data_IF_950618744693
#
_entry.id   IF_950618744693
#
_cell.length_a   1.000
_cell.length_b   1.000
_cell.length_c   1.000
_cell.angle_alpha   90.00
_cell.angle_beta   90.00
_cell.angle_gamma   90.00
#
_symmetry.space_group_name_H-M   'P 1'
#
loop_
_entity.id
_entity.type
_entity.pdbx_description
1 polymer ?
#
# COMPACT_ATOMS: atom_id res chain seq x y z
N UNK A 1 -41.01 -76.70 -1.85
CA UNK A 1 -41.49 -76.26 -3.06
C UNK A 1 -41.59 -74.94 -2.36
N UNK A 2 -41.52 -73.55 -2.80
CA UNK A 2 -40.46 -73.32 -4.07
C UNK A 2 -39.75 -72.18 -3.56
N UNK A 3 -38.50 -71.98 -3.95
CA UNK A 3 -37.45 -71.12 -3.59
C UNK A 3 -37.45 -69.68 -4.12
N UNK A 4 -36.76 -69.08 -3.11
CA UNK A 4 -36.71 -67.74 -2.59
C UNK A 4 -35.77 -67.26 -4.56
N UNK A 5 -36.58 -66.41 -5.00
CA UNK A 5 -35.07 -65.45 -5.28
C UNK A 5 -35.77 -63.98 -5.89
N UNK A 6 -35.11 -62.80 -4.75
CA UNK A 6 -35.13 -61.86 -4.88
C UNK A 6 -34.59 -61.12 -6.47
N UNK A 7 -34.60 -60.53 -7.09
CA UNK A 7 -34.23 -59.99 -8.10
C UNK A 7 -34.14 -58.61 -8.28
N UNK A 8 -32.64 -58.60 -7.99
CA UNK A 8 -32.80 -56.75 -7.76
C UNK A 8 -32.25 -56.32 -9.34
N UNK A 9 -33.39 -55.10 -9.41
CA UNK A 9 -32.86 -54.75 -11.06
C UNK A 9 -32.41 -53.00 -10.95
N UNK A 10 -30.84 -53.37 -10.93
CA UNK A 10 -29.76 -52.39 -11.10
C UNK A 10 -30.12 -51.53 -12.76
N UNK A 11 -30.36 -50.29 -12.19
CA UNK A 11 -30.60 -49.43 -14.07
C UNK A 11 -29.35 -48.52 -13.74
N UNK A 12 -28.25 -48.76 -14.52
CA UNK A 12 -27.08 -48.13 -14.04
C UNK A 12 -27.25 -47.14 -15.78
N UNK A 13 -27.10 -45.62 -14.99
CA UNK A 13 -26.93 -44.63 -16.07
C UNK A 13 -25.52 -44.39 -16.34
N UNK A 14 -25.10 -44.76 -17.66
CA UNK A 14 -23.67 -44.51 -17.92
C UNK A 14 -23.83 -42.94 -18.49
N UNK A 15 -23.05 -41.79 -17.75
CA UNK A 15 -22.87 -40.63 -18.34
C UNK A 15 -21.52 -40.95 -19.49
N UNK A 16 -22.03 -40.13 -20.17
CA UNK A 16 -21.35 -40.32 -21.45
C UNK A 16 -20.11 -38.87 -21.16
N UNK A 17 -18.73 -38.64 -20.90
CA UNK A 17 -17.93 -37.98 -21.08
C UNK A 17 -17.02 -38.38 -22.40
N UNK A 18 -17.25 -37.23 -23.55
CA UNK A 18 -16.47 -37.34 -24.62
C UNK A 18 -15.35 -36.56 -24.23
N UNK A 19 -14.12 -37.09 -24.24
CA UNK A 19 -12.90 -36.83 -24.54
C UNK A 19 -12.84 -36.21 -25.92
N UNK A 20 -12.17 -34.90 -26.03
CA UNK A 20 -11.81 -34.64 -27.22
C UNK A 20 -10.08 -33.66 -26.95
N UNK A 21 -9.35 -34.54 -26.72
CA UNK A 21 -7.81 -34.39 -27.41
C UNK A 21 -7.86 -33.71 -28.57
N UNK A 22 -7.62 -32.48 -28.96
CA UNK A 22 -5.89 -32.14 -29.53
C UNK A 22 -5.97 -30.40 -29.46
N UNK A 23 -4.74 -30.37 -29.37
CA UNK A 23 -3.98 -29.52 -30.37
C UNK A 23 -3.81 -27.65 -29.15
N UNK A 24 -2.74 -27.66 -28.66
CA UNK A 24 -1.77 -26.37 -28.47
C UNK A 24 -0.70 -26.93 -27.90
N UNK A 25 0.16 -27.12 -29.38
CA UNK A 25 1.42 -27.25 -29.10
C UNK A 25 2.06 -26.11 -29.07
N UNK A 26 2.39 -25.43 -27.74
CA UNK A 26 3.56 -24.26 -28.13
C UNK A 26 4.50 -24.27 -27.21
N UNK A 27 5.49 -24.91 -27.14
CA UNK A 27 6.67 -25.12 -26.32
C UNK A 27 7.62 -23.40 -26.17
N UNK A 28 6.52 -22.82 -25.13
CA UNK A 28 7.64 -21.72 -25.41
C UNK A 28 8.68 -21.81 -24.32
N UNK A 29 10.00 -21.80 -24.84
CA UNK A 29 11.05 -21.74 -23.89
C UNK A 29 11.16 -20.63 -22.88
N UNK A 30 10.78 -21.10 -21.70
CA UNK A 30 11.17 -21.08 -20.52
C UNK A 30 12.81 -21.08 -20.46
N UNK A 31 12.97 -19.61 -20.94
CA UNK A 31 14.56 -19.51 -20.08
C UNK A 31 14.44 -18.87 -19.23
N UNK A 32 14.81 -19.61 -17.98
CA UNK A 32 15.00 -19.26 -17.06
C UNK A 32 15.34 -17.76 -16.97
N UNK A 33 14.85 -16.97 -17.15
CA UNK A 33 15.57 -15.43 -16.85
C UNK A 33 15.74 -15.03 -15.54
N UNK A 34 17.52 -15.43 -15.43
CA UNK A 34 17.85 -14.87 -13.88
C UNK A 34 17.85 -13.25 -13.95
N UNK A 35 16.18 -13.36 -13.20
CA UNK A 35 16.44 -12.24 -12.57
C UNK A 35 17.31 -11.48 -11.01
N UNK A 36 18.25 -11.83 -12.00
CA UNK A 36 19.60 -10.50 -10.66
C UNK A 36 19.03 -9.73 -10.25
N UNK A 37 18.35 -9.66 -8.73
CA UNK A 37 17.65 -9.08 -8.28
C UNK A 37 18.46 -7.93 -7.94
N UNK A 38 18.86 -6.19 -8.82
CA UNK A 38 19.55 -5.82 -8.38
C UNK A 38 18.83 -4.73 -7.37
N UNK A 39 19.14 -4.63 -6.11
CA UNK A 39 18.49 -3.49 -5.21
C UNK A 39 17.61 -2.11 -5.96
N UNK A 40 16.59 -2.00 -5.83
CA UNK A 40 16.07 -1.16 -6.62
C UNK A 40 16.17 0.64 -5.83
N UNK A 41 16.84 0.47 -5.22
CA UNK A 41 17.36 1.85 -4.77
C UNK A 41 18.37 2.34 -4.22
N UNK A 42 19.53 3.25 -5.03
CA UNK A 42 20.49 3.63 -4.43
C UNK A 42 21.04 3.96 -3.26
N UNK A 43 21.81 3.91 -1.83
CA UNK A 43 21.99 4.35 -0.91
C UNK A 43 21.72 5.68 -0.80
N UNK A 44 21.62 6.74 -1.87
CA UNK A 44 21.15 7.70 -2.23
C UNK A 44 19.37 8.35 -2.02
N UNK A 45 18.81 7.65 -2.95
CA UNK A 45 17.48 7.60 -2.97
C UNK A 45 16.84 7.60 -1.74
N UNK A 46 17.26 6.44 -1.00
CA UNK A 46 16.66 5.48 -0.15
C UNK A 46 16.67 6.73 1.16
N UNK A 47 18.31 7.11 1.35
CA UNK A 47 18.83 7.98 2.11
C UNK A 47 17.60 9.64 2.80
N UNK A 48 17.42 9.98 0.90
CA UNK A 48 16.27 11.26 0.92
C UNK A 48 14.94 10.95 1.35
N UNK A 49 14.47 9.61 1.29
CA UNK A 49 12.96 9.13 1.62
C UNK A 49 13.17 8.61 3.02
N UNK A 50 14.37 8.30 3.39
CA UNK A 50 14.22 8.20 5.42
C UNK A 50 14.39 9.91 5.77
N UNK A 51 15.20 10.67 5.44
CA UNK A 51 14.71 12.25 6.17
C UNK A 51 13.32 12.29 5.63
N UNK A 52 12.45 12.05 4.74
CA UNK A 52 11.15 12.79 4.29
C UNK A 52 10.06 11.69 5.86
N UNK A 53 10.41 10.81 5.43
CA UNK A 53 9.75 9.71 6.97
C UNK A 53 10.11 9.95 7.72
N UNK A 54 11.26 10.44 8.43
CA UNK A 54 11.78 11.10 9.82
C UNK A 54 10.86 12.39 10.06
N UNK A 55 10.76 13.15 9.32
CA UNK A 55 10.68 14.57 9.11
C UNK A 55 8.70 14.64 9.42
N UNK A 56 7.79 14.14 8.90
CA UNK A 56 7.02 13.61 9.25
C UNK A 56 6.31 12.71 10.11
N UNK A 57 7.58 11.99 11.07
CA UNK A 57 6.87 11.01 12.26
C UNK A 57 6.57 12.32 13.41
N UNK A 58 5.43 11.65 13.76
CA UNK A 58 4.93 12.60 14.69
C UNK A 58 4.79 12.08 16.10
N UNK A 59 6.06 10.68 16.42
CA UNK A 59 5.96 9.97 17.74
C UNK A 59 6.60 10.76 18.74
N UNK A 60 6.76 10.20 19.69
CA UNK A 60 7.77 10.03 20.77
C UNK A 60 7.53 9.61 21.93
N UNK A 61 8.27 9.89 23.09
CA UNK A 61 8.12 9.22 24.73
C UNK A 61 7.30 9.57 25.16
N UNK A 62 6.35 8.59 25.81
CA UNK A 62 5.21 8.68 26.96
C UNK A 62 5.42 7.69 28.00
N UNK A 63 4.64 8.67 29.52
CA UNK A 63 5.06 7.32 30.52
C UNK A 63 3.53 6.52 30.06
N UNK A 64 3.42 5.02 29.88
CA UNK A 64 2.63 4.58 29.88
C UNK A 64 2.31 4.20 31.67
N UNK A 65 1.27 3.89 32.09
CA UNK A 65 0.65 2.98 33.19
C UNK A 65 0.02 1.57 33.20
N UNK A 66 0.39 0.62 33.21
CA UNK A 66 -0.79 -0.39 33.13
C UNK A 66 -1.95 -1.01 34.33
N UNK A 67 -2.00 0.64 34.78
CA UNK A 67 -2.79 0.71 35.66
C UNK A 67 -4.20 1.69 35.16
N UNK A 68 -3.48 2.65 34.09
CA UNK A 68 -4.22 3.84 33.45
C UNK A 68 -4.47 3.82 31.87
N UNK A 69 -3.88 2.99 31.61
CA UNK A 69 -3.64 3.34 30.09
C UNK A 69 -3.14 4.97 30.14
N UNK A 70 -3.11 4.95 28.18
CA UNK A 70 -2.31 6.74 27.89
C UNK A 70 -3.72 6.81 26.65
N UNK A 71 -3.53 8.07 26.16
CA UNK A 71 -4.11 8.72 24.89
C UNK A 71 -2.91 9.35 24.15
N UNK A 72 -2.46 8.91 22.95
CA UNK A 72 -1.23 10.32 22.40
C UNK A 72 -2.15 10.88 21.62
N UNK A 73 -2.49 12.16 21.17
CA UNK A 73 -2.92 13.35 20.41
C UNK A 73 -1.87 13.40 19.69
N UNK A 74 -2.19 12.95 17.75
CA UNK A 74 -1.51 13.65 16.70
C UNK A 74 -1.46 14.73 16.38
N UNK A 75 -0.75 15.32 15.57
CA UNK A 75 -0.48 17.10 15.43
C UNK A 75 -1.65 17.01 14.29
N UNK A 76 -1.96 15.74 13.59
CA UNK A 76 -3.10 15.69 12.30
C UNK A 76 -4.42 15.45 13.32
N UNK A 77 -4.57 15.57 14.32
CA UNK A 77 -6.18 15.23 15.32
C UNK A 77 -6.73 13.98 15.39
N UNK A 78 -5.60 13.02 15.18
CA UNK A 78 -6.08 11.78 15.44
C UNK A 78 -5.40 11.24 16.96
N UNK A 79 -6.11 9.97 17.16
CA UNK A 79 -5.29 9.45 18.20
C UNK A 79 -4.95 8.35 18.40
N UNK A 80 -3.96 7.69 19.58
CA UNK A 80 -3.65 6.43 19.63
C UNK A 80 -4.09 6.33 21.14
N UNK A 81 -4.81 5.20 21.77
CA UNK A 81 -5.51 5.06 23.02
C UNK A 81 -4.45 3.64 23.14
N UNK A 82 -4.25 3.38 24.38
CA UNK A 82 -3.76 2.44 24.98
C UNK A 82 -4.18 2.24 26.39
N UNK A 83 -5.37 1.37 26.28
CA UNK A 83 -5.93 0.85 27.16
C UNK A 83 -4.70 0.08 29.05
N UNK A 84 -5.63 0.28 29.95
CA UNK A 84 -4.74 -0.67 31.00
C UNK A 84 -4.85 -1.64 30.56
N UNK A 85 -3.60 -2.22 30.49
CA UNK A 85 -3.02 -3.90 30.67
C UNK A 85 -3.26 -4.51 29.24
N UNK A 86 -3.05 -3.26 28.15
CA UNK A 86 -3.45 -4.31 27.13
C UNK A 86 -2.13 -3.92 26.04
N UNK A 87 -0.75 -3.68 26.93
CA UNK A 87 0.55 -3.85 26.35
C UNK A 87 0.91 -4.50 27.17
N UNK A 88 1.96 -5.43 26.69
CA UNK A 88 2.88 -6.23 28.00
C UNK A 88 4.23 -6.28 27.06
N UNK A 89 5.61 -6.73 28.11
CA UNK A 89 6.71 -6.62 27.52
C UNK A 89 6.77 -8.14 27.07
N UNK A 90 7.46 -8.81 25.82
CA UNK A 90 7.21 -10.08 25.30
C UNK A 90 7.25 -11.08 26.05
N UNK A 91 7.96 -11.45 27.28
CA UNK A 91 7.59 -12.06 28.37
C UNK A 91 6.38 -11.75 29.20
N UNK A 92 5.00 -11.41 28.41
CA UNK A 92 4.17 -10.96 29.69
C UNK A 92 4.19 -10.01 30.87
N UNK A 93 5.04 -9.51 31.01
CA UNK A 93 5.06 -8.70 32.16
C UNK A 93 3.79 -7.22 32.20
N UNK A 94 3.49 -6.56 33.16
CA UNK A 94 2.93 -5.44 33.04
C UNK A 94 4.33 -4.44 32.50
N UNK A 95 3.55 -3.13 31.85
CA UNK A 95 4.46 -2.18 31.67
C UNK A 95 4.28 -1.02 32.48
N UNK A 96 5.39 -0.09 33.20
CA UNK A 96 5.02 1.01 33.58
C UNK A 96 5.88 1.64 33.55
N UNK A 97 6.62 2.47 32.32
CA UNK A 97 7.69 3.68 32.21
C UNK A 97 7.32 4.21 31.19
N UNK A 98 8.18 4.80 30.68
CA UNK A 98 8.74 5.35 29.31
C UNK A 98 8.22 4.46 27.77
N UNK A 99 7.23 4.42 27.35
CA UNK A 99 7.72 3.69 25.65
C UNK A 99 7.85 4.65 24.42
N UNK A 100 8.15 4.47 23.83
CA UNK A 100 8.51 5.03 22.54
C UNK A 100 7.55 4.68 21.66
N UNK A 101 6.66 5.52 21.10
CA UNK A 101 5.94 5.39 19.89
C UNK A 101 6.40 6.25 18.52
N UNK A 102 6.49 5.59 17.86
CA UNK A 102 6.71 5.55 16.10
C UNK A 102 5.42 5.99 15.70
N UNK A 103 5.47 6.82 14.78
CA UNK A 103 3.82 7.08 14.56
C UNK A 103 3.77 8.50 13.52
N UNK A 104 3.27 7.77 12.22
CA UNK A 104 3.38 8.45 10.36
C UNK A 104 2.18 8.39 9.67
N UNK A 105 1.51 9.51 9.42
CA UNK A 105 0.40 9.06 8.92
C UNK A 105 0.55 10.00 7.56
N UNK A 106 0.01 9.64 6.41
CA UNK A 106 0.17 9.57 4.87
C UNK A 106 -1.15 10.12 4.31
N UNK A 107 -1.80 11.03 3.78
CA UNK A 107 -2.78 11.19 2.91
C UNK A 107 -3.55 12.05 1.71
N UNK A 108 -2.10 12.14 1.43
CA UNK A 108 -1.96 12.51 -0.11
C UNK A 108 -0.88 11.81 -0.75
N UNK A 109 -0.88 12.33 -2.14
CA UNK A 109 0.12 11.79 -3.45
C UNK A 109 1.44 12.35 -2.67
N UNK A 110 1.48 13.59 -2.89
CA UNK A 110 2.53 14.18 -2.53
C UNK A 110 4.02 13.41 -1.36
N UNK A 111 2.88 13.53 -0.88
CA UNK A 111 3.56 12.62 0.53
C UNK A 111 4.16 11.03 0.79
N UNK A 112 3.55 10.55 -0.44
CA UNK A 112 3.05 9.26 -0.72
C UNK A 112 4.75 9.01 -1.73
N UNK A 113 5.09 9.80 -2.51
CA UNK A 113 6.13 9.90 -3.44
C UNK A 113 7.37 10.40 -2.77
N UNK A 114 7.21 11.36 -2.28
CA UNK A 114 8.71 11.64 -1.29
C UNK A 114 9.17 10.52 -0.41
N UNK A 115 8.05 9.45 0.18
CA UNK A 115 8.34 8.38 1.23
C UNK A 115 8.64 7.06 0.94
N UNK A 116 7.85 7.24 -0.95
CA UNK A 116 7.74 5.57 -1.30
C UNK A 116 6.88 5.31 -0.60
N UNK A 117 5.68 5.64 -0.47
CA UNK A 117 4.76 4.56 0.83
C UNK A 117 3.17 4.80 -0.75
N UNK A 118 3.42 4.32 -1.67
CA UNK A 118 1.91 3.84 -2.88
C UNK A 118 1.09 3.30 -2.40
N UNK A 119 -0.03 3.60 -2.68
CA UNK A 119 -1.36 3.44 -2.38
C UNK A 119 -1.33 2.01 -3.81
N UNK A 120 -1.00 0.71 -3.55
CA UNK A 120 -1.11 -0.52 -4.65
C UNK A 120 -1.40 -1.85 -3.56
N UNK A 121 -2.75 -2.09 -3.64
CA UNK A 121 -2.62 -3.59 -2.84
C UNK A 121 -2.28 -4.75 -4.08
N UNK A 122 -1.92 -5.79 -3.17
CA UNK A 122 -1.84 -7.40 -3.48
C UNK A 122 -3.19 -8.33 -3.42
N UNK A 123 -3.87 -8.27 -4.65
CA UNK A 123 -4.88 -8.84 -5.02
C UNK A 123 -4.36 -11.00 -4.77
N UNK A 124 -5.49 -11.32 -4.77
CA UNK A 124 -5.52 -13.03 -4.12
C UNK A 124 -5.30 -13.00 -5.44
N UNK A 125 -5.78 -12.92 -6.50
CA UNK A 125 -5.44 -13.71 -8.10
C UNK A 125 -3.87 -12.91 -8.45
N UNK A 126 -3.35 -12.69 -7.03
CA UNK A 126 -1.73 -12.00 -7.68
C UNK A 126 -1.41 -10.84 -8.99
N UNK A 127 -2.62 -10.56 -8.73
CA UNK A 127 -2.04 -8.75 -9.76
C UNK A 127 -1.74 -7.95 -8.25
N UNK A 128 -2.31 -6.93 -9.14
CA UNK A 128 -1.96 -5.27 -8.40
C UNK A 128 -3.51 -4.69 -8.63
N UNK A 129 -3.75 -3.81 -7.44
CA UNK A 129 -4.79 -3.37 -7.14
C UNK A 129 -4.65 -1.87 -6.75
N UNK A 130 -5.07 -0.76 -7.40
CA UNK A 130 -5.30 0.53 -6.67
C UNK A 130 -6.26 0.87 -5.88
N UNK A 131 -5.58 1.43 -5.09
CA UNK A 131 -7.01 2.39 -3.55
C UNK A 131 -6.34 3.74 -3.64
N UNK A 132 -7.71 3.53 -2.75
CA UNK A 132 -7.80 5.33 -2.65
C UNK A 132 -7.40 5.44 -1.11
N UNK A 133 -6.95 6.35 -0.17
CA UNK A 133 -6.81 6.27 1.13
C UNK A 133 -7.58 7.06 2.07
N UNK A 134 -7.89 6.63 3.22
CA UNK A 134 -8.59 7.33 4.03
C UNK A 134 -8.13 7.22 5.37
N UNK A 135 -6.98 6.89 5.14
CA UNK A 135 -6.19 6.67 6.33
C UNK A 135 -4.85 5.73 6.10
N UNK A 136 -3.80 6.48 5.48
CA UNK A 136 -2.43 5.85 6.08
C UNK A 136 -1.57 6.20 6.97
N UNK A 137 -0.94 5.14 7.61
CA UNK A 137 -0.25 5.36 9.08
C UNK A 137 0.65 3.88 9.12
N UNK A 138 2.01 4.31 9.95
CA UNK A 138 2.70 3.59 10.39
C UNK A 138 2.41 3.81 12.11
N UNK A 139 2.42 2.65 12.54
CA UNK A 139 2.79 2.64 13.85
C UNK A 139 3.57 1.35 14.89
N UNK A 140 4.33 1.78 15.11
CA UNK A 140 5.50 1.03 16.17
C UNK A 140 5.65 1.38 17.79
N UNK A 141 5.52 0.82 18.79
CA UNK A 141 5.59 0.89 20.23
C UNK A 141 6.50 0.43 20.56
N UNK A 142 7.49 0.82 21.45
CA UNK A 142 8.88 -0.14 22.18
C UNK A 142 8.61 0.03 23.40
N UNK A 143 8.96 -0.59 24.44
CA UNK A 143 9.41 -0.71 25.68
C UNK A 143 10.92 -0.57 25.77
N UNK A 144 12.15 -0.13 26.11
CA UNK A 144 13.44 -0.65 26.31
C UNK A 144 14.09 -0.99 25.56
N UNK A 145 13.55 -0.37 24.08
CA UNK A 145 14.21 -0.80 22.92
C UNK A 145 13.77 -2.09 22.20
N UNK A 146 12.72 -2.87 22.99
CA UNK A 146 12.06 -4.26 22.55
C UNK A 146 10.63 -3.63 22.14
N UNK A 147 9.75 -4.27 21.23
CA UNK A 147 8.54 -4.02 20.58
C UNK A 147 7.52 -4.43 21.77
N UNK A 148 6.93 -3.95 21.95
CA UNK A 148 5.57 -4.68 23.51
C UNK A 148 4.77 -5.72 22.37
N UNK A 149 4.59 -6.01 23.38
CA UNK A 149 3.48 -7.25 22.81
C UNK A 149 2.05 -7.05 23.04
N UNK A 150 0.80 -6.89 22.31
CA UNK A 150 -0.67 -6.49 22.03
C UNK A 150 -1.08 -7.62 23.04
N UNK A 151 -1.68 -7.16 24.45
CA UNK A 151 -2.16 -8.02 25.13
C UNK A 151 -3.93 -7.87 24.99
N UNK A 152 -4.33 -6.93 24.60
CA UNK A 152 -5.66 -6.69 24.59
C UNK A 152 -5.79 -5.30 23.56
N UNK A 153 -6.83 -5.59 22.50
CA UNK A 153 -6.65 -4.49 21.48
C UNK A 153 -6.18 -2.98 21.83
N UNK A 154 -5.01 -2.42 20.93
CA UNK A 154 -5.29 -0.64 21.50
C UNK A 154 -6.15 -0.10 20.25
N UNK A 155 -6.47 1.08 20.04
CA UNK A 155 -7.28 2.03 19.45
C UNK A 155 -6.54 2.90 19.05
N UNK A 156 -6.32 2.86 17.33
CA UNK A 156 -5.86 4.39 16.80
C UNK A 156 -7.25 5.05 15.86
N UNK A 157 -7.38 6.16 16.35
CA UNK A 157 -8.33 7.08 15.64
C UNK A 157 -7.46 7.98 14.28
N UNK A 158 -8.20 7.65 13.16
CA UNK A 158 -7.73 8.43 12.25
C UNK A 158 -8.75 9.38 11.80
N UNK A 159 -8.56 10.61 11.52
CA UNK A 159 -9.39 11.84 10.99
C UNK A 159 -9.80 11.74 9.60
N UNK A 160 -11.05 11.51 9.64
CA UNK A 160 -10.87 11.57 7.94
C UNK A 160 -11.17 13.03 7.08
N UNK A 161 -11.39 13.90 7.80
CA UNK A 161 -10.87 15.29 7.05
C UNK A 161 -9.52 15.37 6.69
N UNK A 162 -8.38 15.05 6.77
CA UNK A 162 -7.55 14.72 6.41
C UNK A 162 -7.35 14.21 4.89
N UNK A 163 -7.81 13.10 4.65
CA UNK A 163 -8.28 12.32 3.48
C UNK A 163 -9.56 12.64 2.34
N UNK A 164 -9.64 13.58 2.82
CA UNK A 164 -11.49 13.64 1.86
C UNK A 164 -11.69 13.20 1.51
N UNK A 165 -11.33 10.88 1.41
CA UNK A 165 -11.81 10.19 0.77
C UNK A 165 -13.26 9.28 0.76
N UNK A 166 -13.94 9.66 -0.12
CA UNK A 166 -15.11 9.09 -0.29
C UNK A 166 -15.54 7.42 0.73
N UNK A 167 -16.05 8.00 1.79
CA UNK A 167 -15.78 6.90 2.77
C UNK A 167 -16.46 5.42 2.36
N UNK A 168 -17.36 5.29 1.56
CA UNK A 168 -17.98 3.99 0.74
C UNK A 168 -16.97 3.06 0.43
N UNK A 169 -16.91 1.82 1.08
CA UNK A 169 -16.22 0.21 0.76
C UNK A 169 -14.49 0.86 1.04
N UNK A 170 -14.46 1.21 2.01
CA UNK A 170 -13.07 1.23 2.78
C UNK A 170 -13.14 -0.13 3.45
N UNK A 171 -11.86 -0.52 3.36
CA UNK A 171 -11.71 -1.47 3.87
C UNK A 171 -9.97 -1.53 4.86
N UNK A 172 -9.61 -2.88 6.11
CA UNK A 172 -8.23 -2.30 6.33
C UNK A 172 -7.43 -3.49 5.72
N UNK A 173 -5.74 -2.69 5.84
CA UNK A 173 -4.96 -2.90 5.00
C UNK A 173 -3.47 -2.85 6.28
N UNK A 174 -2.68 -4.52 6.00
CA UNK A 174 -1.47 -4.79 6.45
C UNK A 174 -0.46 -3.88 5.39
N UNK A 175 1.05 -3.63 5.70
CA UNK A 175 1.31 -3.28 4.54
C UNK A 175 2.58 -4.23 4.75
N UNK A 176 2.79 -4.74 2.92
CA UNK A 176 3.96 -5.42 2.74
C UNK A 176 5.24 -4.97 2.14
N UNK A 177 6.26 -4.99 3.12
CA UNK A 177 7.46 -4.23 2.07
C UNK A 177 8.39 -5.66 1.80
N UNK A 178 8.44 -5.59 0.03
CA UNK A 178 9.51 -6.49 -0.13
C UNK A 178 10.68 -6.30 -0.12
N UNK A 179 11.63 -7.13 -0.55
CA UNK A 179 13.06 -6.86 -0.42
C UNK A 179 13.65 -5.92 -1.58
N UNK A 180 12.95 -5.21 -1.84
CA UNK A 180 13.43 -3.88 -2.71
C UNK A 180 13.17 -3.11 -2.05
N UNK A 181 12.46 -3.07 -0.73
CA UNK A 181 11.87 -2.14 0.18
C UNK A 181 10.48 -1.25 -0.49
N UNK A 182 9.56 -1.93 -1.03
CA UNK A 182 8.63 -1.24 -2.03
C UNK A 182 7.07 -1.53 -1.41
N UNK A 183 6.46 -0.50 -0.57
CA UNK A 183 5.31 -1.37 -0.02
C UNK A 183 4.33 -1.58 -0.46
N UNK A 184 3.74 -2.65 -0.15
CA UNK A 184 1.98 -2.50 -1.30
C UNK A 184 1.46 -3.51 0.37
N UNK A 185 -0.31 -3.60 -0.08
CA UNK A 185 -0.83 -3.74 0.61
C UNK A 185 -1.99 -4.51 0.78
N UNK A 186 -1.56 -5.71 1.49
CA UNK A 186 -2.50 -7.23 1.94
C UNK A 186 -4.11 -6.72 2.57
N UNK A 187 -5.19 -6.98 2.31
CA UNK A 187 -6.38 -7.01 2.91
C UNK A 187 -6.16 -7.88 4.20
N UNK A 188 -6.14 -7.07 5.76
CA UNK A 188 -6.23 -7.21 6.83
C UNK A 188 -7.47 -8.06 7.29
N UNK A 189 -6.89 -8.80 8.14
CA UNK A 189 -7.83 -10.09 8.62
C UNK A 189 -7.98 -9.51 10.09
N UNK A 190 -9.50 -10.02 10.61
CA UNK A 190 -10.04 -9.86 11.47
C UNK A 190 -9.25 -10.11 12.87
N UNK A 191 -8.28 -10.91 12.64
CA UNK A 191 -7.71 -11.31 14.06
C UNK A 191 -6.61 -10.01 13.75
N UNK A 192 -6.16 -9.68 12.90
CA UNK A 192 -4.91 -8.44 12.73
C UNK A 192 -5.55 -7.03 13.19
N UNK A 193 -6.23 -6.20 12.41
CA UNK A 193 -7.00 -4.85 12.44
C UNK A 193 -8.76 -5.44 12.29
N UNK A 194 -9.26 -4.60 13.04
CA UNK A 194 -10.89 -4.22 13.14
C UNK A 194 -11.16 -2.94 13.21
N UNK A 195 -12.39 -2.80 12.56
CA UNK A 195 -13.35 -1.51 13.05
C UNK A 195 -14.08 -1.60 13.91
N UNK A 196 -14.10 -0.19 15.23
CA UNK A 196 -14.82 -0.59 16.71
C UNK A 196 -15.74 -0.84 15.80
N UNK A 197 -17.15 -1.53 16.81
CA UNK A 197 -18.51 -1.30 16.56
C UNK A 197 -19.07 -0.13 17.06
N UNK A 198 -18.16 0.44 17.80
CA UNK A 198 -19.13 1.65 18.55
C UNK A 198 -18.89 2.90 18.01
N UNK A 199 -18.21 2.92 16.80
CA UNK A 199 -17.98 3.98 16.12
C UNK A 199 -18.35 3.86 15.08
N UNK A 200 -19.34 2.69 14.45
CA UNK A 200 -19.82 3.09 12.72
C UNK A 200 -19.50 3.62 12.10
N UNK A 201 -18.66 3.01 11.10
CA UNK A 201 -17.74 3.64 10.10
C UNK A 201 -18.66 4.56 9.21
N UNK A 202 -20.32 4.56 9.02
CA UNK A 202 -20.85 5.23 8.65
C UNK A 202 -22.05 5.65 9.72
N UNK A 203 -22.27 5.90 10.84
CA UNK A 203 -23.23 6.59 11.22
C UNK A 203 -24.54 5.83 11.70
N UNK A 204 -25.11 5.59 13.11
CA UNK A 204 -24.77 7.14 14.60
C UNK A 204 -25.06 6.22 15.50
N UNK A 205 -25.19 7.04 16.66
CA UNK A 205 -25.60 8.42 16.90
C UNK A 205 -24.54 9.54 16.48
N UNK A 206 -23.72 10.45 15.77
CA UNK A 206 -23.07 11.83 16.13
C UNK A 206 -22.12 11.84 14.80
N UNK A 207 -21.89 11.07 13.58
CA UNK A 207 -21.17 11.77 12.45
C UNK A 207 -19.76 12.60 12.42
N UNK A 208 -19.00 11.46 13.12
CA UNK A 208 -17.52 12.17 13.71
C UNK A 208 -16.67 12.06 12.68
N UNK A 209 -16.46 11.97 11.53
CA UNK A 209 -15.82 11.80 10.76
C UNK A 209 -14.31 11.11 11.10
N UNK A 210 -14.12 10.49 11.64
CA UNK A 210 -13.21 9.34 12.48
C UNK A 210 -13.08 7.91 11.93
N UNK A 211 -12.05 7.64 11.78
CA UNK A 211 -12.13 6.20 11.36
C UNK A 211 -11.46 5.75 12.74
N UNK A 212 -12.27 4.35 13.22
CA UNK A 212 -11.79 3.32 14.99
C UNK A 212 -11.07 2.27 13.94
N UNK A 213 -10.19 2.52 14.51
CA UNK A 213 -9.36 0.72 14.26
C UNK A 213 -8.63 0.10 15.36
N UNK A 214 -9.03 -1.10 15.18
CA UNK A 214 -8.52 -2.01 16.44
C UNK A 214 -6.97 -2.38 16.29
N UNK A 215 -6.39 -2.16 16.51
CA UNK A 215 -5.25 -2.67 16.47
C UNK A 215 -5.02 -4.23 17.56
N UNK A 216 -5.16 -5.54 17.13
CA UNK A 216 -5.39 -7.05 17.78
C UNK A 216 -4.02 -7.81 18.17
N UNK A 217 -3.26 -7.59 17.69
CA UNK A 217 -1.94 -8.32 17.10
C UNK A 217 -0.69 -7.37 16.94
N UNK A 218 0.49 -7.74 17.98
CA UNK A 218 1.67 -7.11 17.35
C UNK A 218 2.35 -7.34 16.16
N UNK A 219 2.14 -8.34 15.43
CA UNK A 219 1.89 -8.69 13.88
C UNK A 219 1.75 -7.18 13.23
N UNK A 220 0.56 -6.98 13.71
CA UNK A 220 -0.30 -5.58 13.05
C UNK A 220 0.56 -4.45 13.36
N UNK A 221 1.45 -4.09 13.85
CA UNK A 221 2.67 -3.08 14.22
C UNK A 221 3.62 -2.99 12.87
N UNK A 222 3.14 -1.66 12.34
CA UNK A 222 3.91 -1.03 10.49
C UNK A 222 3.36 -0.50 10.14
N UNK A 223 3.00 -0.50 9.01
CA UNK A 223 2.18 0.32 7.98
C UNK A 223 0.82 -0.54 8.15
N UNK A 224 -0.45 0.36 8.34
CA UNK A 224 -1.73 0.03 7.89
C UNK A 224 -2.17 0.99 6.78
N UNK A 225 -3.41 0.27 6.88
CA UNK A 225 -4.38 1.06 5.56
C UNK A 225 -5.98 1.34 6.21
N UNK A 226 -6.84 2.03 5.57
CA UNK A 226 -7.85 2.43 5.46
C UNK A 226 -8.43 3.23 4.08
N UNK A 227 -8.41 1.69 3.14
CA UNK A 227 -8.61 2.36 1.97
C UNK A 227 -9.50 1.57 1.26
N UNK A 228 -10.27 1.80 -0.12
CA UNK A 228 -11.01 1.32 -1.30
C UNK A 228 -10.17 0.94 -1.91
N UNK A 229 -10.73 -0.22 -3.18
CA UNK A 229 -10.32 -0.40 -4.32
C UNK A 229 -10.64 0.47 -5.37
N UNK A 230 -9.78 1.22 -5.95
CA UNK A 230 -10.67 1.77 -7.54
C UNK A 230 -9.95 1.15 -8.77
N UNK A 231 -11.38 1.69 -9.41
CA UNK A 231 -11.41 0.47 -10.90
C UNK A 231 -12.52 1.63 -11.54
N UNK A 232 -11.92 1.56 -12.75
CA UNK A 232 -12.70 2.46 -13.90
C UNK A 232 -13.05 1.41 -14.89
N UNK A 233 -14.42 2.15 -15.58
CA UNK A 233 -14.40 1.66 -16.78
C UNK A 233 -13.32 1.91 -17.81
N UNK A 234 -14.04 1.17 -19.18
CA UNK A 234 -13.14 1.28 -20.51
C UNK A 234 -12.23 0.65 -20.86
N UNK A 235 -11.61 0.60 -21.53
CA UNK A 235 -10.23 0.04 -22.64
C UNK A 235 -9.01 -0.17 -21.54
N UNK A 236 -8.56 -0.91 -21.10
CA UNK A 236 -7.35 -0.83 -20.16
C UNK A 236 -5.91 -0.62 -21.19
N UNK A 237 -4.93 -0.45 -20.50
CA UNK A 237 -3.41 -0.45 -21.20
C UNK A 237 -2.87 -0.76 -20.43
N UNK A 238 -1.46 -1.26 -20.71
CA UNK A 238 -0.29 -1.48 -19.62
C UNK A 238 0.76 0.29 -19.65
N UNK A 239 0.82 0.65 -18.80
CA UNK A 239 1.56 1.65 -18.80
C UNK A 239 3.28 1.51 -18.58
N UNK A 240 3.68 1.93 -19.66
CA UNK A 240 5.29 1.83 -19.39
C UNK A 240 5.76 3.32 -19.72
N UNK A 241 7.21 3.31 -18.97
CA UNK A 241 7.67 4.71 -19.09
C UNK A 241 8.93 4.39 -18.89
N UNK A 242 9.91 4.81 -20.35
CA UNK A 242 11.46 5.36 -20.21
C UNK A 242 12.07 6.32 -19.52
N UNK A 243 12.75 6.13 -18.66
CA UNK A 243 13.23 6.86 -18.04
C UNK A 243 14.35 7.73 -18.89
N UNK A 244 15.39 9.13 -18.36
CA UNK A 244 16.08 9.61 -19.05
C UNK A 244 17.40 8.97 -18.93
N UNK A 245 18.36 8.73 -19.94
CA UNK A 245 19.64 8.07 -19.50
C UNK A 245 20.51 9.10 -18.30
N UNK A 246 21.29 7.30 -17.66
CA UNK A 246 21.77 7.95 -16.51
C UNK A 246 20.81 7.54 -15.38
N UNK A 247 19.32 6.99 -15.42
CA UNK A 247 18.54 6.90 -14.87
C UNK A 247 17.54 5.29 -15.11
N UNK A 248 17.52 4.67 -13.65
CA UNK A 248 16.99 3.05 -13.86
C UNK A 248 16.47 2.67 -12.73
N UNK A 249 15.78 1.70 -12.02
CA UNK A 249 15.27 1.28 -11.10
C UNK A 249 16.46 1.48 -9.91
N UNK A 250 17.36 1.11 -9.71
CA UNK A 250 18.30 1.54 -8.78
C UNK A 250 18.71 3.06 -8.61
N UNK A 251 18.16 4.44 -8.93
CA UNK A 251 18.23 5.55 -8.46
C UNK A 251 16.82 6.28 -8.92
N UNK A 252 15.79 5.93 -9.60
CA UNK A 252 14.60 6.46 -9.72
C UNK A 252 13.47 5.25 -9.26
N UNK A 253 11.97 6.40 -9.38
CA UNK A 253 10.77 5.35 -9.67
C UNK A 253 10.06 6.24 -10.28
N UNK A 254 9.18 5.75 -10.88
CA UNK A 254 8.02 5.85 -11.56
C UNK A 254 6.79 5.89 -10.60
N UNK A 255 5.72 7.00 -10.81
CA UNK A 255 4.30 7.10 -10.23
C UNK A 255 3.01 7.53 -11.43
N UNK A 256 2.06 6.74 -10.88
CA UNK A 256 1.04 7.74 -11.80
C UNK A 256 -0.31 8.16 -10.04
N UNK A 257 -0.61 9.42 -10.48
CA UNK A 257 -1.54 10.03 -10.09
C UNK A 257 -2.16 10.38 -10.90
N UNK A 258 -3.83 10.37 -10.30
CA UNK A 258 -5.35 10.21 -11.15
C UNK A 258 -5.46 11.76 -11.20
N UNK A 259 -6.45 12.49 -12.20
CA UNK A 259 -6.61 13.40 -11.89
C UNK A 259 -7.88 13.54 -11.18
N UNK A 260 -8.17 14.26 -9.97
CA UNK A 260 -9.00 14.18 -8.75
C UNK A 260 -9.02 13.04 -7.88
N UNK A 261 -8.04 12.34 -7.54
CA UNK A 261 -7.77 11.01 -6.59
C UNK A 261 -6.73 11.62 -5.90
N UNK A 262 -6.64 13.53 -4.83
CA UNK A 262 -5.22 13.52 -4.34
C UNK A 262 -4.85 12.47 -2.99
N UNK A 263 -5.37 11.51 -2.94
CA UNK A 263 -5.35 10.67 -2.21
C UNK A 263 -4.80 9.02 -2.56
N UNK A 264 -4.54 9.19 -3.31
CA UNK A 264 -4.05 7.88 -4.57
C UNK A 264 -2.80 8.14 -4.94
N UNK A 265 -1.77 7.23 -5.05
CA UNK A 265 -0.52 7.01 -5.64
C UNK A 265 -0.39 5.70 -6.15
N UNK A 266 -0.14 5.48 -7.29
CA UNK A 266 0.13 3.93 -7.95
C UNK A 266 1.59 3.95 -8.34
N UNK A 267 2.41 3.25 -7.83
CA UNK A 267 4.07 3.09 -8.25
C UNK A 267 4.38 1.85 -9.31
N UNK A 268 4.95 2.39 -10.60
CA UNK A 268 5.43 1.58 -11.29
C UNK A 268 6.19 0.10 -10.99
N UNK A 269 5.74 -1.09 -10.47
CA UNK A 269 6.27 -1.80 -10.07
C UNK A 269 7.13 -2.97 -10.47
N UNK A 270 7.33 -3.02 -12.15
CA UNK A 270 7.91 -3.70 -12.75
C UNK A 270 8.90 -2.72 -13.23
N UNK A 271 9.88 -3.44 -13.87
CA UNK A 271 11.50 -2.78 -14.34
C UNK A 271 12.03 -3.98 -15.41
N UNK A 272 12.20 -3.58 -16.50
CA UNK A 272 13.11 -4.70 -17.57
C UNK A 272 14.28 -3.54 -17.97
N UNK A 273 15.49 -4.67 -17.59
CA UNK A 273 16.18 -3.90 -17.80
C UNK A 273 17.15 -3.93 -19.01
N UNK A 274 17.22 -4.65 -20.09
CA UNK A 274 17.06 -5.10 -21.20
C UNK A 274 16.35 -3.44 -22.20
N UNK A 275 15.28 -3.37 -21.70
CA UNK A 275 14.63 -1.96 -22.26
C UNK A 275 15.10 -0.63 -21.14
N UNK A 276 15.71 -0.67 -20.52
CA UNK A 276 15.85 0.23 -19.12
C UNK A 276 13.92 1.18 -19.39
N UNK A 277 13.07 0.10 -18.89
CA UNK A 277 11.37 0.90 -18.49
C UNK A 277 10.94 0.31 -17.05
N UNK A 278 10.50 1.16 -16.80
CA UNK A 278 9.51 0.74 -15.53
C UNK A 278 8.17 0.41 -16.25
N UNK A 279 7.48 -0.67 -15.96
CA UNK A 279 6.34 -0.62 -16.11
C UNK A 279 5.36 -0.87 -15.15
N UNK A 280 3.95 -0.63 -15.23
CA UNK A 280 2.70 -1.35 -14.54
C UNK A 280 2.11 -2.54 -14.42
N UNK A 281 2.16 -3.43 -13.57
CA UNK A 281 1.83 -4.33 -13.54
C UNK A 281 0.58 -5.41 -14.51
N UNK A 282 -0.48 -4.63 -14.11
CA UNK A 282 -1.79 -5.71 -14.33
C UNK A 282 -2.70 -4.75 -15.68
N UNK A 283 -2.10 -3.53 -15.94
CA UNK A 283 -3.05 -3.05 -17.15
C UNK A 283 -4.06 -2.76 -16.59
N UNK A 284 -4.39 -1.71 -15.61
CA UNK A 284 -5.67 -1.35 -14.64
C UNK A 284 -5.96 0.06 -15.74
N UNK A 285 -5.41 0.79 -16.17
CA UNK A 285 -5.43 2.20 -16.42
C UNK A 285 -6.33 2.57 -17.87
N UNK A 286 -7.50 2.90 -18.05
CA UNK A 286 -7.89 3.13 -18.99
C UNK A 286 -7.42 4.13 -20.07
N UNK A 287 -8.02 3.96 -21.11
CA UNK A 287 -7.23 4.77 -22.31
C UNK A 287 -8.29 5.91 -22.30
N UNK A 288 -7.63 7.66 -22.22
CA UNK A 288 -8.28 8.46 -22.16
C UNK A 288 -8.41 9.12 -20.62
N UNK A 289 -8.27 8.60 -19.55
CA UNK A 289 -7.96 9.27 -18.31
C UNK A 289 -7.03 10.19 -17.87
N UNK A 290 -7.63 10.98 -17.60
CA UNK A 290 -6.72 12.57 -17.02
C UNK A 290 -5.38 11.55 -16.19
N UNK A 291 -4.64 11.45 -16.17
CA UNK A 291 -3.65 11.26 -15.03
C UNK A 291 -2.60 11.94 -15.28
N UNK A 292 -1.31 12.07 -14.07
CA UNK A 292 -0.23 12.30 -13.77
C UNK A 292 1.31 10.97 -13.82
N UNK A 293 1.95 11.15 -15.07
CA UNK A 293 3.56 9.92 -14.12
C UNK A 293 4.46 10.97 -13.88
N UNK A 294 4.54 10.52 -12.83
CA UNK A 294 5.71 11.25 -12.22
C UNK A 294 6.95 10.65 -11.61
N UNK A 295 7.49 10.86 -12.45
CA UNK A 295 9.45 10.52 -12.17
C UNK A 295 10.09 11.30 -10.97
N UNK A 296 10.45 10.51 -10.19
CA UNK A 296 11.44 11.03 -9.09
C UNK A 296 12.91 9.95 -9.30
N UNK A 297 13.78 10.46 -9.23
CA UNK A 297 15.31 9.73 -8.85
C UNK A 297 15.88 10.57 -7.72
N UNK A 298 17.24 10.03 -7.89
CA UNK A 298 18.77 10.79 -7.23
C UNK A 298 20.01 11.14 -8.06
N UNK A 299 20.22 11.71 -8.39
CA UNK A 299 21.50 12.56 -8.72
C UNK A 299 22.23 13.52 -7.87
N UNK A 300 23.16 12.73 -7.44
CA UNK A 300 24.71 13.69 -6.27
C UNK A 300 23.93 14.03 -5.35
N UNK A 301 23.07 13.35 -4.86
CA UNK A 301 22.35 13.70 -3.23
C UNK A 301 21.27 14.37 -3.29
N UNK A 302 20.52 15.00 -4.87
CA UNK A 302 19.67 15.37 -5.13
C UNK A 302 18.32 14.85 -5.31
N UNK A 303 16.92 15.37 -5.10
CA UNK A 303 16.09 15.05 -5.79
C UNK A 303 16.18 15.32 -7.62
N UNK A 304 15.45 14.34 -8.18
CA UNK A 304 15.19 14.73 -9.45
C UNK A 304 14.20 14.22 -10.09
N UNK A 305 13.51 14.68 -10.49
CA UNK A 305 12.07 14.80 -10.89
C UNK A 305 11.65 15.09 -12.00
N UNK A 306 10.19 14.70 -12.97
CA UNK A 306 9.55 15.30 -14.38
C UNK A 306 7.80 14.99 -14.00
N UNK A 307 7.13 15.85 -14.45
CA UNK A 307 5.62 15.15 -14.44
C UNK A 307 5.68 15.44 -15.68
N UNK A 308 4.88 14.29 -16.43
CA UNK A 308 4.13 14.07 -17.68
C UNK A 308 2.61 14.34 -17.52
N UNK A 309 1.62 15.66 -17.64
CA UNK A 309 0.62 15.62 -17.20
C UNK A 309 -0.29 15.03 -19.01
N UNK A 310 -1.26 14.29 -19.20
CA UNK A 310 -1.84 13.65 -20.26
C UNK A 310 -3.20 12.99 -20.52
N UNK A 311 -4.45 12.90 -20.86
CA UNK A 311 -4.89 11.49 -21.13
C UNK A 311 -3.88 10.46 -21.22
N UNK A 312 -4.37 9.50 -20.82
CA UNK A 312 -3.84 7.82 -20.91
C UNK A 312 -3.91 7.57 -22.68
N UNK A 313 -2.86 7.51 -23.12
CA UNK A 313 -2.77 7.22 -24.84
C UNK A 313 -3.14 5.78 -25.04
N UNK A 314 -3.70 5.09 -25.99
CA UNK A 314 -3.60 4.18 -26.13
C UNK A 314 -2.71 2.90 -26.41
N UNK A 315 -1.40 3.73 -26.55
CA UNK A 315 -0.47 2.96 -26.70
C UNK A 315 0.31 2.67 -25.07
N UNK A 316 -0.14 3.34 -24.65
CA UNK A 316 0.37 3.09 -22.92
C UNK A 316 2.08 3.96 -22.84
N UNK A 317 2.64 4.25 -23.70
CA UNK A 317 4.18 4.29 -23.49
C UNK A 317 4.70 5.50 -23.53
N UNK A 318 5.64 5.99 -22.56
CA UNK A 318 5.78 7.65 -22.24
C UNK A 318 7.55 7.56 -22.41
N UNK A 319 8.19 8.90 -22.45
CA UNK A 319 9.42 8.97 -22.73
C UNK A 319 9.51 9.71 -21.41
N UNK A 320 10.54 10.25 -20.31
CA UNK A 320 10.40 11.04 -19.53
C UNK A 320 12.00 12.06 -20.25
N UNK A 321 11.61 13.14 -20.92
CA UNK A 321 12.85 13.91 -21.50
C UNK A 321 13.82 14.31 -20.46
N UNK A 322 15.22 14.38 -20.92
CA UNK A 322 16.08 14.98 -20.41
C UNK A 322 16.15 16.60 -19.85
N UNK A 323 15.75 17.12 -20.70
CA UNK A 323 15.38 18.59 -20.89
C UNK A 323 14.40 19.05 -19.52
N UNK A 324 13.53 18.07 -19.32
CA UNK A 324 12.67 18.78 -18.73
C UNK A 324 12.72 18.24 -16.94
N UNK A 325 14.36 18.01 -16.48
CA UNK A 325 14.27 17.47 -15.33
C UNK A 325 14.30 18.79 -14.28
N UNK A 326 14.19 18.32 -13.34
CA UNK A 326 14.12 19.55 -12.07
C UNK A 326 15.07 18.67 -11.04
N UNK A 327 15.87 19.73 -10.06
CA UNK A 327 16.55 18.97 -9.79
C UNK A 327 16.43 19.70 -8.17
N UNK A 328 16.44 19.13 -6.81
CA UNK A 328 15.66 19.93 -5.42
C UNK A 328 16.62 19.31 -4.56
N UNK A 329 17.56 20.03 -3.39
CA UNK A 329 17.33 19.51 -2.16
C UNK A 329 16.86 19.47 -1.69
N UNK A 330 15.78 19.78 -1.61
CA UNK A 330 14.03 20.03 -0.54
C UNK A 330 12.79 19.09 -1.05
N UNK A 331 12.82 18.19 -0.38
CA UNK A 331 11.53 17.49 -0.83
C UNK A 331 10.63 18.22 -0.65
N UNK A 332 10.22 19.19 0.02
CA UNK A 332 9.40 20.28 0.15
C UNK A 332 8.41 20.77 -1.58
N UNK A 333 9.80 20.85 -2.43
CA UNK A 333 9.62 21.11 -3.40
C UNK A 333 9.21 20.33 -4.47
N UNK A 334 9.20 18.99 -4.28
CA UNK A 334 8.59 17.80 -4.99
C UNK A 334 7.04 17.95 -4.46
N UNK A 335 7.12 17.71 -3.52
CA UNK A 335 5.55 17.73 -2.62
C UNK A 335 4.56 19.28 -3.23
N UNK A 336 5.41 20.15 -3.62
CA UNK A 336 4.29 21.67 -3.77
C UNK A 336 4.42 21.28 -5.49
N UNK A 337 5.02 20.92 -5.97
CA UNK A 337 4.98 20.67 -7.80
C UNK A 337 3.69 19.17 -7.80
N UNK A 338 3.91 18.04 -6.64
CA UNK A 338 2.60 17.19 -6.69
C UNK A 338 1.29 17.94 -6.49
N UNK A 339 1.40 18.75 -5.35
CA UNK A 339 0.10 19.46 -4.42
C UNK A 339 -0.51 19.72 -5.74
N UNK A 340 0.26 20.95 -6.79
CA UNK A 340 -0.40 22.08 -7.92
C UNK A 340 -0.83 21.15 -8.75
N UNK A 341 -0.96 19.88 -9.05
CA UNK A 341 -1.85 19.04 -10.00
C UNK A 341 -3.04 18.67 -9.37
N UNK A 342 -4.01 19.14 -10.63
CA UNK A 342 -5.33 18.94 -10.54
C UNK A 342 -6.23 17.37 -9.74
#
# INVERSE_FOLDING_TARGET
MKKLIFTLLTATFIFISCDSESAFNETENQTTQNTTMSAKASPGLESLRKSALTDINQGGTVYYSNQRGITFTTKTKGSIVIPPGSITTKDGKPINGNIKIEYIEIFNRAKMVVTNKPTVANLPTGQKGFLVTGGEFYLDITYNGQQVNVATPIKVNINTNNSNANPINMALWNGAIDPNGDLTWNGATTNDLEFAVDGAVFGGKGGTGVYDVLIKDSGSFGWCNIDRLMSWPGTKVKLKVTPPAGFNQSNSSVYLAVEGEDNMLAQFDMFYSATNTFEEHTGLVPVGLDCHIIFVGEQSGNYVYHIISAPISSTGTYTVPSSGLTTTTNYGQVETAILALP
#
